data_IF_958895316642
#
_entry.id   IF_958895316642
#
_cell.length_a   1.000
_cell.length_b   1.000
_cell.length_c   1.000
_cell.angle_alpha   90.00
_cell.angle_beta   90.00
_cell.angle_gamma   90.00
#
_symmetry.space_group_name_H-M   'P 1'
#
loop_
_entity.id
_entity.type
_entity.pdbx_description
1 polymer ?
#
# COMPACT_ATOMS: atom_id res chain seq x y z
N UNK A 1 -19.01 82.72 22.72
CA UNK A 1 -18.30 83.21 24.10
C UNK A 1 -17.08 81.59 24.48
N UNK A 2 -15.79 82.50 24.30
CA UNK A 2 -14.72 81.97 24.60
C UNK A 2 -14.46 80.31 25.51
N UNK A 3 -13.93 79.20 25.36
CA UNK A 3 -12.68 78.65 25.74
C UNK A 3 -13.46 77.57 27.11
N UNK A 4 -12.91 76.48 27.56
CA UNK A 4 -11.60 76.13 27.18
C UNK A 4 -11.85 74.44 28.16
N UNK A 5 -10.77 73.61 27.33
CA UNK A 5 -10.27 72.59 27.69
C UNK A 5 -9.27 72.84 28.66
N UNK A 6 -9.35 71.61 29.90
CA UNK A 6 -8.45 70.68 29.61
C UNK A 6 -8.64 69.23 30.05
N UNK A 7 -8.26 68.34 29.56
CA UNK A 7 -7.35 66.99 29.43
C UNK A 7 -7.49 66.76 31.30
N UNK A 8 -7.67 65.35 31.15
CA UNK A 8 -7.38 64.27 32.36
C UNK A 8 -6.91 63.22 31.50
N UNK A 9 -5.63 62.61 32.21
CA UNK A 9 -5.28 61.11 31.76
C UNK A 9 -5.92 60.58 32.71
N UNK A 10 -6.50 59.15 31.81
CA UNK A 10 -6.95 57.77 32.90
C UNK A 10 -6.63 56.90 32.45
N UNK A 11 -5.72 56.26 32.88
CA UNK A 11 -5.59 54.56 32.62
C UNK A 11 -6.12 53.58 32.13
N UNK A 12 -5.91 52.83 31.52
CA UNK A 12 -5.30 51.35 31.60
C UNK A 12 -6.54 50.75 31.50
N UNK A 13 -6.97 49.58 30.21
CA UNK A 13 -7.61 48.35 30.42
C UNK A 13 -6.69 47.76 29.28
N UNK A 14 -5.54 47.30 29.00
CA UNK A 14 -5.55 46.17 28.18
C UNK A 14 -5.78 44.97 28.29
N UNK A 15 -6.92 44.26 27.79
CA UNK A 15 -7.38 42.77 28.41
C UNK A 15 -6.18 41.95 27.93
N UNK A 16 -5.40 41.23 28.69
CA UNK A 16 -4.91 40.21 27.72
C UNK A 16 -5.04 39.32 27.90
N UNK A 17 -5.72 38.77 26.40
CA UNK A 17 -6.00 37.71 26.29
C UNK A 17 -5.46 36.86 26.39
N UNK A 18 -4.73 35.78 27.59
CA UNK A 18 -4.47 34.87 28.08
C UNK A 18 -5.27 33.14 27.24
N UNK A 19 -4.52 33.04 26.32
CA UNK A 19 -4.82 31.44 25.18
C UNK A 19 -3.81 31.15 25.96
N UNK A 20 -4.20 30.02 26.89
CA UNK A 20 -3.64 29.16 27.83
C UNK A 20 -3.93 27.66 26.33
N UNK A 21 -2.63 27.86 25.32
CA UNK A 21 -2.77 27.13 24.35
C UNK A 21 -2.11 25.51 25.50
N UNK A 22 -3.34 24.55 26.11
CA UNK A 22 -2.87 23.58 26.15
C UNK A 22 -2.53 22.60 25.60
N UNK A 23 -1.23 23.02 25.40
CA UNK A 23 -0.29 21.78 24.03
C UNK A 23 -0.68 20.51 24.71
N UNK A 24 -1.50 19.95 24.25
CA UNK A 24 -1.87 18.44 24.09
C UNK A 24 -1.00 17.89 23.62
N UNK A 25 -0.29 16.66 24.59
CA UNK A 25 1.07 16.37 24.62
C UNK A 25 0.13 15.22 23.45
N UNK A 26 0.03 15.19 22.25
CA UNK A 26 -0.15 14.01 21.06
C UNK A 26 0.77 12.41 21.86
N UNK A 27 -0.22 11.45 22.47
CA UNK A 27 0.33 10.51 22.91
C UNK A 27 0.79 9.54 20.84
N UNK A 28 2.20 9.19 21.92
CA UNK A 28 2.35 8.39 20.40
C UNK A 28 1.06 7.61 20.10
N UNK A 29 1.24 7.65 18.56
CA UNK A 29 -0.06 6.70 17.96
C UNK A 29 0.15 5.51 18.37
N UNK A 30 -0.91 4.71 18.67
CA UNK A 30 -0.94 3.71 18.89
C UNK A 30 -0.19 2.68 18.18
N UNK A 31 0.80 1.72 18.59
CA UNK A 31 1.93 0.67 17.22
C UNK A 31 0.44 0.03 17.02
N UNK A 32 0.48 -0.37 15.57
CA UNK A 32 -0.26 -0.76 14.82
C UNK A 32 -0.22 -2.05 15.37
N UNK A 33 -1.06 -3.05 15.40
CA UNK A 33 -1.40 -4.69 15.94
C UNK A 33 -0.21 -5.48 15.11
N UNK A 34 0.63 -6.36 15.92
CA UNK A 34 1.59 -6.61 14.98
C UNK A 34 0.35 -7.66 13.50
N UNK A 35 0.72 -7.34 12.26
CA UNK A 35 0.04 -8.06 11.46
C UNK A 35 0.80 -9.74 11.99
N UNK A 36 -0.43 -10.09 12.49
CA UNK A 36 -0.43 -11.91 12.58
C UNK A 36 -0.46 -12.61 11.74
N UNK A 37 -0.77 -11.99 10.40
CA UNK A 37 -0.58 -12.53 9.08
C UNK A 37 0.24 -12.44 8.46
N UNK A 38 0.44 -13.20 7.71
CA UNK A 38 1.61 -12.77 6.47
C UNK A 38 3.28 -13.18 7.03
N UNK A 39 4.13 -13.23 6.09
CA UNK A 39 5.62 -13.46 6.02
C UNK A 39 6.38 -12.46 6.85
N UNK A 40 7.43 -13.00 7.47
CA UNK A 40 8.15 -11.64 8.13
C UNK A 40 9.50 -11.90 7.49
N UNK A 41 9.71 -12.18 6.32
CA UNK A 41 10.98 -11.87 5.62
C UNK A 41 10.83 -11.22 4.32
N UNK A 42 11.51 -10.39 3.64
CA UNK A 42 11.75 -10.06 2.66
C UNK A 42 11.72 -11.28 1.83
N UNK A 43 11.39 -11.65 0.83
CA UNK A 43 12.28 -12.60 -0.26
C UNK A 43 12.76 -11.74 -1.60
N UNK A 44 13.75 -11.55 -2.42
CA UNK A 44 14.40 -11.07 -3.11
C UNK A 44 14.04 -12.27 -4.49
N UNK A 45 13.18 -11.56 -4.83
CA UNK A 45 13.16 -12.05 -6.70
C UNK A 45 13.56 -11.46 -7.76
N UNK A 46 13.93 -11.98 -8.79
CA UNK A 46 14.48 -10.82 -10.00
C UNK A 46 13.52 -11.50 -10.88
N UNK A 47 13.02 -10.82 -11.48
CA UNK A 47 12.18 -11.38 -12.75
C UNK A 47 13.20 -12.43 -13.77
N UNK A 48 12.45 -13.39 -14.19
CA UNK A 48 13.45 -14.07 -15.05
C UNK A 48 13.90 -14.00 -16.25
N UNK A 49 15.01 -13.96 -16.88
CA UNK A 49 15.40 -13.64 -18.07
C UNK A 49 14.69 -14.01 -19.29
N UNK A 50 14.29 -13.06 -20.11
CA UNK A 50 13.55 -13.05 -21.12
C UNK A 50 12.16 -13.01 -20.94
N UNK A 51 11.96 -12.58 -20.30
CA UNK A 51 10.54 -12.66 -19.30
C UNK A 51 10.30 -11.09 -19.13
N UNK A 52 9.22 -10.43 -19.00
CA UNK A 52 8.65 -8.84 -18.35
C UNK A 52 7.38 -9.15 -17.53
N UNK A 53 7.20 -8.36 -16.87
CA UNK A 53 5.83 -8.41 -16.10
C UNK A 53 4.58 -7.89 -17.08
N UNK A 54 3.51 -8.66 -17.04
CA UNK A 54 2.43 -7.88 -17.37
C UNK A 54 2.25 -6.60 -17.05
N UNK A 55 1.29 -5.77 -18.31
CA UNK A 55 1.02 -4.31 -17.56
C UNK A 55 -0.62 -4.66 -17.35
N UNK A 56 -1.32 -3.87 -16.26
CA UNK A 56 -2.28 -3.51 -16.78
C UNK A 56 -3.53 -3.55 -17.13
N UNK A 57 -2.83 -2.76 -18.31
CA UNK A 57 -4.11 -2.86 -19.51
C UNK A 57 -3.74 -4.26 -20.17
N UNK A 58 -2.75 -4.60 -20.15
CA UNK A 58 -2.71 -6.74 -21.29
C UNK A 58 -3.78 -7.75 -20.40
N UNK A 59 -3.36 -7.15 -19.06
CA UNK A 59 -4.50 -8.21 -18.18
C UNK A 59 -6.12 -7.62 -18.01
N UNK A 60 -6.53 -6.71 -18.55
CA UNK A 60 -7.58 -5.85 -18.98
C UNK A 60 -8.18 -7.16 -20.22
N UNK A 61 -7.40 -6.64 -21.27
CA UNK A 61 -7.30 -7.05 -22.96
C UNK A 61 -7.45 -8.77 -22.85
N UNK A 62 -7.12 -9.85 -21.74
CA UNK A 62 -6.28 -11.07 -22.29
C UNK A 62 -6.84 -11.96 -21.04
N UNK A 63 -8.01 -12.40 -21.09
CA UNK A 63 -9.02 -13.13 -19.71
C UNK A 63 -8.40 -13.91 -19.06
N UNK A 64 -7.22 -14.49 -20.41
CA UNK A 64 -6.46 -15.85 -19.86
C UNK A 64 -6.03 -15.75 -18.70
N UNK A 65 -5.34 -14.50 -18.13
CA UNK A 65 -4.08 -14.32 -17.41
C UNK A 65 -4.86 -14.53 -16.10
N UNK A 66 -5.92 -13.54 -15.78
CA UNK A 66 -7.09 -13.66 -14.36
C UNK A 66 -7.11 -15.02 -14.43
N UNK A 67 -7.51 -16.33 -15.09
CA UNK A 67 -8.21 -17.36 -15.22
C UNK A 67 -7.15 -18.14 -14.38
N UNK A 68 -5.78 -18.26 -15.26
CA UNK A 68 -4.48 -18.82 -15.00
C UNK A 68 -4.31 -18.07 -13.44
N UNK A 69 -4.04 -16.76 -13.22
CA UNK A 69 -3.62 -16.58 -12.00
C UNK A 69 -4.31 -17.00 -10.53
N UNK A 70 -5.97 -17.15 -10.95
CA UNK A 70 -6.68 -17.59 -9.68
C UNK A 70 -6.50 -19.31 -9.80
N UNK A 71 -6.52 -20.26 -11.24
CA UNK A 71 -6.38 -21.37 -10.83
C UNK A 71 -5.32 -21.70 -10.32
N UNK A 72 -3.77 -21.12 -10.41
CA UNK A 72 -2.48 -21.19 -9.71
C UNK A 72 -2.88 -20.90 -8.00
N UNK A 73 -3.27 -19.66 -7.59
CA UNK A 73 -3.41 -19.63 -5.88
C UNK A 73 -4.93 -20.81 -5.49
N UNK A 74 -5.41 -21.29 -6.24
CA UNK A 74 -6.68 -22.29 -6.03
C UNK A 74 -6.10 -23.93 -5.27
N UNK A 75 -4.85 -23.70 -6.20
CA UNK A 75 -4.30 -25.21 -5.79
C UNK A 75 -3.67 -25.56 -4.83
N UNK A 76 -4.27 -26.83 -4.66
CA UNK A 76 -3.81 -27.25 -3.32
C UNK A 76 -2.27 -27.28 -2.75
N UNK A 77 -2.16 -26.90 -1.51
CA UNK A 77 0.02 -26.58 -1.58
C UNK A 77 0.07 -25.60 -1.93
N UNK A 78 -0.64 -24.32 -2.76
CA UNK A 78 -0.20 -23.14 -3.24
C UNK A 78 0.78 -22.46 -2.22
N UNK A 79 0.40 -22.23 -0.84
CA UNK A 79 1.20 -21.50 0.53
C UNK A 79 2.40 -22.18 0.69
N UNK A 80 2.64 -23.26 0.28
CA UNK A 80 3.95 -23.54 0.33
C UNK A 80 4.94 -24.01 -0.69
N UNK A 81 4.52 -23.34 -1.88
CA UNK A 81 5.20 -23.66 -3.08
C UNK A 81 5.87 -22.38 -3.49
N UNK A 82 7.64 -23.18 -4.13
CA UNK A 82 8.57 -22.33 -3.85
C UNK A 82 8.41 -20.84 -4.23
N UNK A 83 9.02 -19.95 -3.76
CA UNK A 83 9.12 -18.79 -4.63
C UNK A 83 9.95 -18.78 -5.93
N UNK A 84 9.33 -17.79 -6.85
CA UNK A 84 10.31 -18.24 -8.18
C UNK A 84 9.88 -19.07 -9.11
N UNK A 85 8.66 -20.33 -8.83
CA UNK A 85 7.95 -20.90 -9.55
C UNK A 85 7.60 -20.26 -10.69
N UNK A 86 8.16 -20.77 -11.89
CA UNK A 86 7.67 -20.11 -13.16
C UNK A 86 6.67 -21.18 -14.25
N UNK A 87 5.55 -21.00 -14.38
CA UNK A 87 4.70 -21.91 -15.27
C UNK A 87 4.42 -21.43 -16.22
N UNK A 88 4.73 -21.62 -17.64
CA UNK A 88 4.43 -21.00 -19.04
C UNK A 88 3.33 -21.87 -19.58
N UNK A 89 2.61 -20.69 -20.59
CA UNK A 89 1.49 -21.28 -20.96
C UNK A 89 1.07 -20.36 -22.49
N UNK A 90 -0.17 -20.85 -23.21
CA UNK A 90 0.16 -20.26 -24.37
C UNK A 90 -1.52 -19.51 -23.89
N UNK A 91 -1.71 -18.00 -24.42
CA UNK A 91 -2.94 -17.50 -23.79
C UNK A 91 -3.94 -17.59 -25.71
N UNK A 92 -5.48 -17.67 -25.43
CA UNK A 92 -6.09 -17.41 -26.27
C UNK A 92 -5.82 -16.69 -27.86
N UNK A 93 -4.73 -14.96 -26.82
CA UNK A 93 -4.17 -14.43 -28.31
C UNK A 93 -2.96 -14.52 -28.76
N UNK A 94 -2.37 -16.17 -28.46
CA UNK A 94 -1.41 -16.76 -29.35
C UNK A 94 -0.26 -16.48 -28.65
N UNK A 95 -0.12 -15.74 -27.81
CA UNK A 95 1.12 -14.91 -27.11
C UNK A 95 1.36 -16.06 -26.09
N UNK A 96 2.86 -16.25 -25.69
CA UNK A 96 3.61 -17.03 -24.13
C UNK A 96 3.82 -15.72 -23.07
N UNK A 97 2.82 -16.25 -22.05
CA UNK A 97 2.65 -16.32 -20.91
C UNK A 97 3.32 -17.07 -19.45
N UNK A 98 3.54 -16.47 -18.29
CA UNK A 98 3.77 -17.41 -17.44
C UNK A 98 2.58 -16.74 -15.93
N UNK A 99 2.62 -17.74 -15.35
CA UNK A 99 2.14 -17.18 -13.76
C UNK A 99 3.70 -17.49 -13.17
N UNK A 100 3.94 -17.01 -12.00
CA UNK A 100 5.14 -16.72 -11.44
C UNK A 100 5.02 -16.32 -10.12
N UNK A 101 5.41 -17.41 -9.11
CA UNK A 101 5.44 -17.41 -7.66
C UNK A 101 5.96 -16.22 -7.16
N UNK A 102 5.14 -15.05 -6.70
CA UNK A 102 6.27 -13.66 -6.11
C UNK A 102 5.76 -13.09 -4.62
N UNK A 103 6.41 -13.28 -3.72
CA UNK A 103 5.91 -12.19 -2.63
C UNK A 103 5.41 -10.92 -3.09
N UNK A 104 4.37 -10.84 -2.43
CA UNK A 104 3.20 -9.38 -2.41
C UNK A 104 3.45 -8.83 -0.67
N UNK A 105 3.59 -7.51 -0.80
CA UNK A 105 3.39 -6.52 0.14
C UNK A 105 2.00 -5.58 0.00
N UNK A 106 1.13 -6.16 1.61
CA UNK A 106 -0.10 -4.89 1.27
C UNK A 106 0.56 -4.61 2.75
N UNK A 107 0.29 -3.55 3.03
CA UNK A 107 0.81 -2.53 4.13
C UNK A 107 -0.62 -2.99 5.27
N UNK A 108 -0.23 -2.68 6.60
CA UNK A 108 -1.10 -3.10 7.92
C UNK A 108 -2.24 -2.11 7.51
N UNK A 109 -3.79 -2.72 7.69
CA UNK A 109 -4.70 -1.56 7.76
C UNK A 109 -5.03 -1.09 6.21
N UNK A 110 -4.62 -1.33 5.28
CA UNK A 110 -4.91 -0.94 3.94
C UNK A 110 -6.26 -1.86 3.88
N UNK A 111 -6.83 -1.55 2.25
CA UNK A 111 -7.83 -1.55 1.86
C UNK A 111 -8.17 -3.14 1.52
N UNK A 112 -6.65 -3.95 0.95
CA UNK A 112 -6.53 -5.43 0.10
C UNK A 112 -5.92 -5.93 1.32
N UNK A 113 -6.57 -6.91 1.57
CA UNK A 113 -5.73 -8.62 2.50
C UNK A 113 -5.50 -8.92 1.88
N UNK A 114 -4.85 -10.69 2.22
CA UNK A 114 -4.41 -10.26 3.37
C UNK A 114 -2.78 -8.97 3.73
N UNK A 115 -2.96 -8.51 5.25
CA UNK A 115 -1.70 -7.56 5.32
C UNK A 115 -0.33 -7.80 5.35
N UNK A 116 0.72 -7.73 4.88
CA UNK A 116 1.90 -7.78 5.59
C UNK A 116 2.86 -8.32 4.21
N UNK A 117 3.72 -9.32 3.97
CA UNK A 117 4.46 -9.91 3.39
C UNK A 117 3.41 -11.21 3.19
N UNK A 118 2.93 -11.86 1.60
CA UNK A 118 2.41 -12.97 1.38
C UNK A 118 2.43 -13.35 0.23
N UNK A 119 2.02 -14.71 -0.04
CA UNK A 119 2.52 -15.14 -1.20
C UNK A 119 1.59 -14.72 -2.13
N UNK A 120 2.28 -13.93 -3.39
CA UNK A 120 1.14 -14.00 -4.75
C UNK A 120 1.61 -14.67 -5.82
N UNK A 121 0.67 -14.31 -7.20
CA UNK A 121 0.91 -14.80 -8.51
C UNK A 121 0.79 -13.74 -9.19
N UNK A 122 1.93 -13.61 -9.70
CA UNK A 122 2.33 -12.39 -11.03
C UNK A 122 2.04 -12.81 -12.15
N UNK A 123 1.61 -12.46 -13.08
CA UNK A 123 1.57 -13.04 -14.70
C UNK A 123 3.21 -12.17 -15.36
N UNK A 124 3.85 -13.22 -15.95
CA UNK A 124 4.79 -12.84 -16.80
C UNK A 124 4.60 -12.79 -18.21
N UNK A 125 5.08 -11.84 -19.19
CA UNK A 125 4.69 -11.83 -21.09
C UNK A 125 6.41 -12.67 -21.38
N UNK A 126 6.21 -13.57 -21.94
CA UNK A 126 7.74 -13.67 -23.21
C UNK A 126 7.81 -12.58 -23.72
N UNK A 127 9.33 -12.07 -23.35
CA UNK A 127 9.73 -10.90 -24.22
C UNK A 127 9.61 -11.37 -25.81
#
# INVERSE_FOLDING_TARGET
>A
MKQVLPIALGAGALVSLFLFARRARSAPAPTPPLSTYGETERVAQLVPVGWRRVSSAEVATVPDLVVRANALRRTPGFASMPYGTLSPFVASNKRIYATWIEQHYHPPEGPIRPWGYHRGVTILAKR
#
